data_IF_467832798075
#
_entry.id   IF_467832798075
#
_cell.length_a   1.000
_cell.length_b   1.000
_cell.length_c   1.000
_cell.angle_alpha   90.00
_cell.angle_beta   90.00
_cell.angle_gamma   90.00
#
_symmetry.space_group_name_H-M   'P 1'
#
loop_
_entity.id
_entity.type
_entity.pdbx_description
1 polymer ?
#
# COMPACT_ATOMS: atom_id res chain seq x y z
N UNK A 1 -1.87 2.20 -26.94
CA UNK A 1 -2.90 0.97 -26.47
C UNK A 1 -3.86 1.70 -26.95
N UNK A 2 -4.92 3.16 -26.43
CA UNK A 2 -5.72 3.33 -27.54
C UNK A 2 -6.21 2.89 -28.87
N UNK A 3 -4.89 3.11 -29.64
CA UNK A 3 -4.68 3.12 -31.18
C UNK A 3 -5.01 1.82 -31.61
N UNK A 4 -4.48 0.49 -30.39
CA UNK A 4 -4.30 -1.04 -30.81
C UNK A 4 -5.75 -1.41 -30.41
N UNK A 5 -6.32 -0.92 -28.99
CA UNK A 5 -8.14 -1.31 -28.78
C UNK A 5 -8.43 -1.02 -29.96
N UNK A 6 -8.33 0.13 -30.58
CA UNK A 6 -9.54 1.18 -31.52
C UNK A 6 -9.29 0.27 -32.62
N UNK A 7 -8.19 -0.41 -33.31
CA UNK A 7 -7.92 -1.73 -34.54
C UNK A 7 -8.88 -2.70 -33.51
N UNK A 8 -8.65 -3.30 -32.84
CA UNK A 8 -8.87 -4.37 -32.39
C UNK A 8 -10.85 -4.43 -32.82
N UNK A 9 -11.35 -3.52 -31.74
CA UNK A 9 -12.69 -3.02 -31.88
C UNK A 9 -13.14 -3.07 -33.80
N UNK A 10 -12.87 -2.40 -34.47
CA UNK A 10 -12.70 -2.28 -35.89
C UNK A 10 -12.88 -3.15 -36.86
N UNK A 11 -11.94 -4.66 -36.30
CA UNK A 11 -11.59 -5.80 -36.73
C UNK A 11 -13.46 -6.55 -36.64
N UNK A 12 -13.87 -6.48 -35.44
CA UNK A 12 -15.28 -6.66 -34.75
C UNK A 12 -16.23 -6.35 -35.19
N UNK A 13 -16.36 -5.01 -36.10
CA UNK A 13 -17.58 -4.23 -36.94
C UNK A 13 -17.66 -3.42 -35.23
N UNK A 14 -17.04 -2.96 -34.40
CA UNK A 14 -17.60 -2.32 -33.52
C UNK A 14 -17.25 -0.93 -33.89
N UNK A 15 -18.21 0.11 -33.43
CA UNK A 15 -17.29 1.54 -33.48
C UNK A 15 -16.79 1.36 -32.19
N UNK A 16 -15.36 1.78 -32.08
CA UNK A 16 -14.37 2.58 -31.20
C UNK A 16 -15.01 3.44 -29.92
N UNK A 17 -15.47 3.93 -30.55
CA UNK A 17 -16.64 5.59 -29.82
C UNK A 17 -17.57 5.22 -28.76
N UNK A 18 -18.54 4.17 -29.26
CA UNK A 18 -20.01 3.44 -28.58
C UNK A 18 -19.45 1.92 -28.76
N UNK A 19 -18.64 0.72 -27.80
CA UNK A 19 -18.58 -0.59 -28.45
C UNK A 19 -19.49 -0.94 -27.77
N UNK A 20 -20.31 -0.64 -26.81
CA UNK A 20 -21.00 -1.29 -25.56
C UNK A 20 -22.67 -1.47 -26.73
N UNK A 21 -23.57 -2.54 -27.16
CA UNK A 21 -24.51 -2.94 -27.43
C UNK A 21 -25.78 -3.26 -26.85
N UNK A 22 -25.35 -3.65 -25.46
CA UNK A 22 -26.23 -4.11 -24.10
C UNK A 22 -25.78 -4.52 -22.95
N UNK A 23 -26.54 -4.72 -21.93
CA UNK A 23 -25.92 -5.12 -20.45
C UNK A 23 -25.36 -6.66 -20.78
N UNK A 24 -24.37 -7.10 -19.72
CA UNK A 24 -24.16 -8.26 -19.83
C UNK A 24 -25.10 -9.25 -19.14
N UNK A 25 -25.38 -10.92 -20.06
CA UNK A 25 -26.22 -11.33 -19.52
C UNK A 25 -26.75 -12.11 -18.14
N UNK A 26 -25.24 -11.57 -17.70
CA UNK A 26 -25.20 -12.17 -16.00
C UNK A 26 -26.46 -11.17 -15.26
N UNK A 27 -26.62 -10.20 -15.68
CA UNK A 27 -27.47 -9.13 -14.95
C UNK A 27 -28.59 -9.06 -15.17
N UNK A 28 -30.08 -9.48 -14.42
CA UNK A 28 -30.83 -10.00 -14.61
C UNK A 28 -31.85 -8.35 -14.53
N UNK A 29 -32.51 -8.31 -15.50
CA UNK A 29 -32.94 -6.96 -15.55
C UNK A 29 -34.91 -6.48 -15.62
N UNK A 30 -35.14 -6.78 -14.66
CA UNK A 30 -36.64 -6.17 -14.74
C UNK A 30 -36.95 -5.07 -15.48
N UNK A 31 -37.65 -4.78 -16.44
CA UNK A 31 -37.50 -3.57 -17.25
C UNK A 31 -39.04 -3.24 -16.63
N UNK A 32 -39.72 -3.43 -15.44
CA UNK A 32 -40.48 -2.58 -14.86
C UNK A 32 -40.07 -2.12 -13.65
N UNK A 33 -38.68 -2.45 -12.89
CA UNK A 33 -38.20 -1.45 -11.64
C UNK A 33 -37.16 -1.40 -12.22
N UNK A 34 -36.14 -1.84 -13.08
CA UNK A 34 -34.62 -1.47 -13.52
C UNK A 34 -34.58 -0.33 -14.50
N UNK A 35 -34.03 0.26 -14.36
CA UNK A 35 -33.45 1.28 -15.80
C UNK A 35 -31.84 1.53 -15.82
N UNK A 36 -31.72 1.65 -17.62
CA UNK A 36 -30.54 1.54 -18.21
C UNK A 36 -30.69 3.33 -18.63
N UNK A 37 -29.11 4.02 -18.09
CA UNK A 37 -29.16 5.31 -18.69
C UNK A 37 -27.76 5.64 -18.39
N UNK A 38 -26.91 6.33 -18.92
CA UNK A 38 -25.57 7.21 -18.73
C UNK A 38 -26.11 8.86 -18.72
N UNK A 39 -27.13 9.18 -19.36
CA UNK A 39 -27.74 10.49 -18.92
C UNK A 39 -27.83 10.91 -17.20
N UNK A 40 -27.33 11.93 -17.00
CA UNK A 40 -27.20 12.74 -15.47
C UNK A 40 -28.52 12.37 -15.00
N UNK A 41 -29.14 13.55 -15.84
CA UNK A 41 -30.55 14.42 -16.22
C UNK A 41 -31.40 13.36 -15.70
N UNK A 42 -31.40 12.32 -16.68
CA UNK A 42 -32.11 11.15 -16.57
C UNK A 42 -32.56 10.04 -14.95
N UNK A 43 -31.14 10.15 -14.93
CA UNK A 43 -31.16 9.26 -13.68
C UNK A 43 -31.62 10.07 -12.32
N UNK A 44 -31.09 11.56 -12.54
CA UNK A 44 -31.82 12.20 -11.42
C UNK A 44 -33.23 12.45 -11.28
N UNK A 45 -33.73 12.60 -12.31
CA UNK A 45 -35.22 12.60 -12.70
C UNK A 45 -36.17 11.11 -12.18
N UNK A 46 -34.93 10.27 -12.52
CA UNK A 46 -35.81 8.96 -12.28
C UNK A 46 -35.95 8.89 -10.47
N UNK A 47 -34.39 8.94 -9.94
CA UNK A 47 -34.34 9.22 -8.45
C UNK A 47 -35.38 10.33 -8.09
N UNK A 48 -35.70 11.11 -8.02
CA UNK A 48 -36.71 12.19 -7.76
C UNK A 48 -38.14 11.59 -7.60
N UNK A 49 -38.61 10.86 -9.04
CA UNK A 49 -40.09 10.54 -9.52
C UNK A 49 -40.17 9.48 -8.43
N UNK A 50 -39.11 8.61 -8.27
CA UNK A 50 -39.22 7.74 -7.20
C UNK A 50 -38.80 7.82 -6.11
N UNK A 51 -38.90 8.52 -5.50
CA UNK A 51 -38.62 9.36 -4.02
C UNK A 51 -37.34 8.59 -3.33
N UNK A 52 -36.61 8.57 -4.01
CA UNK A 52 -34.76 7.53 -3.90
C UNK A 52 -34.19 8.48 -3.36
N UNK A 53 -34.07 8.68 -2.01
CA UNK A 53 -33.02 9.00 -1.45
C UNK A 53 -31.65 8.83 -0.95
N UNK A 54 -31.29 7.32 -0.82
CA UNK A 54 -30.14 6.67 -0.27
C UNK A 54 -29.92 5.71 -1.66
N UNK A 55 -28.69 6.25 -2.69
CA UNK A 55 -28.38 5.68 -3.41
C UNK A 55 -26.97 4.86 -3.04
N UNK A 56 -26.41 3.99 -3.02
CA UNK A 56 -26.13 2.46 -3.37
C UNK A 56 -24.92 2.72 -4.65
N UNK A 57 -23.47 3.13 -4.48
CA UNK A 57 -22.82 3.39 -6.06
C UNK A 57 -22.20 1.45 -5.51
N UNK A 58 -22.24 1.02 -6.94
CA UNK A 58 -21.02 -0.29 -7.38
C UNK A 58 -20.38 -0.07 -8.77
N UNK A 59 -19.56 -1.06 -9.13
CA UNK A 59 -19.06 -1.25 -10.53
C UNK A 59 -17.55 -0.34 -10.52
N UNK A 60 -16.96 -0.12 -11.59
CA UNK A 60 -15.53 0.45 -12.27
C UNK A 60 -15.74 1.46 -13.09
N UNK A 61 -15.02 2.44 -13.02
CA UNK A 61 -13.67 2.61 -12.44
C UNK A 61 -13.85 3.68 -11.50
N UNK A 62 -13.52 3.09 -10.64
CA UNK A 62 -13.54 3.48 -8.92
C UNK A 62 -13.33 5.54 -8.63
N UNK A 63 -11.91 5.76 -9.24
CA UNK A 63 -11.39 6.42 -9.56
C UNK A 63 -11.63 7.52 -10.29
N UNK A 64 -12.36 6.80 -11.42
CA UNK A 64 -12.72 7.72 -12.58
C UNK A 64 -14.42 7.75 -12.70
N UNK A 65 -15.10 6.99 -13.60
CA UNK A 65 -16.58 6.65 -13.80
C UNK A 65 -17.56 6.78 -12.54
N UNK A 66 -17.44 5.91 -11.27
CA UNK A 66 -18.03 5.85 -10.21
C UNK A 66 -18.05 7.23 -9.63
N UNK A 67 -16.94 7.54 -9.16
CA UNK A 67 -16.38 8.55 -8.69
C UNK A 67 -16.85 10.15 -9.56
N UNK A 68 -16.70 10.66 -10.68
CA UNK A 68 -16.83 11.69 -11.52
C UNK A 68 -17.73 11.64 -12.27
N UNK A 69 -18.61 10.53 -12.89
CA UNK A 69 -19.36 10.94 -13.60
C UNK A 69 -21.02 11.25 -13.13
N UNK A 70 -21.68 12.42 -13.96
CA UNK A 70 -22.92 12.97 -13.77
C UNK A 70 -23.68 12.22 -12.51
N UNK A 71 -23.19 10.54 -12.72
CA UNK A 71 -24.50 10.02 -11.26
C UNK A 71 -23.58 9.65 -10.37
N UNK A 72 -22.38 9.86 -10.29
CA UNK A 72 -21.42 9.55 -10.01
C UNK A 72 -21.09 9.98 -8.28
N UNK A 73 -20.18 9.36 -7.36
CA UNK A 73 -20.60 9.64 -6.02
C UNK A 73 -20.54 11.30 -5.72
N UNK A 74 -19.81 11.87 -6.15
CA UNK A 74 -19.24 13.19 -5.70
C UNK A 74 -20.24 14.50 -6.46
N UNK A 75 -21.32 13.87 -7.43
CA UNK A 75 -22.39 14.91 -7.80
C UNK A 75 -23.43 14.44 -7.39
N UNK A 76 -23.81 13.26 -6.80
CA UNK A 76 -25.25 12.58 -5.99
C UNK A 76 -25.01 13.15 -4.99
N UNK A 77 -23.91 13.20 -4.17
CA UNK A 77 -23.37 13.97 -2.69
C UNK A 77 -23.61 15.15 -2.54
N UNK A 78 -23.00 15.89 -3.87
CA UNK A 78 -22.98 17.53 -3.65
C UNK A 78 -25.03 17.64 -4.20
N UNK A 79 -25.54 17.05 -4.42
CA UNK A 79 -26.52 17.62 -5.15
C UNK A 79 -27.73 16.87 -3.63
N UNK A 80 -27.27 16.32 -2.62
CA UNK A 80 -28.05 15.89 -1.21
C UNK A 80 -28.86 14.76 -1.07
N UNK A 81 -27.81 13.56 -2.14
CA UNK A 81 -28.63 12.35 -2.04
C UNK A 81 -27.61 11.47 -0.92
N UNK A 82 -28.23 11.14 0.11
CA UNK A 82 -27.26 9.91 1.01
C UNK A 82 -26.63 8.85 0.07
N UNK A 83 -25.32 9.09 -0.16
CA UNK A 83 -24.64 8.28 -1.10
C UNK A 83 -23.67 6.95 -0.33
N UNK A 84 -23.20 5.56 -0.68
CA UNK A 84 -22.55 4.94 -0.24
C UNK A 84 -21.66 4.54 -1.33
N UNK A 85 -20.37 3.80 -0.98
CA UNK A 85 -19.68 2.97 -2.30
C UNK A 85 -19.78 1.70 -1.65
N UNK A 86 -20.27 0.30 -1.75
CA UNK A 86 -20.11 -0.75 -1.80
C UNK A 86 -18.20 -1.27 -2.40
N UNK A 87 -17.62 -1.24 -1.29
CA UNK A 87 -16.19 -0.75 -1.70
C UNK A 87 -15.83 -2.37 -2.21
N UNK A 88 -16.18 -2.87 -1.91
CA UNK A 88 -16.07 -4.45 -2.16
C UNK A 88 -16.58 -4.86 -3.43
N UNK A 89 -16.75 -3.98 -3.81
CA UNK A 89 -17.68 -3.85 -5.50
C UNK A 89 -17.40 -2.90 -6.79
N UNK A 90 -15.72 -2.71 -6.17
CA UNK A 90 -15.90 -1.96 -7.15
C UNK A 90 -14.24 -2.40 -7.01
N UNK A 91 -13.69 -1.39 -8.17
CA UNK A 91 -11.96 -2.05 -8.80
C UNK A 91 -11.66 -0.26 -9.49
N UNK A 92 -10.48 0.05 -9.10
CA UNK A 92 -9.60 1.24 -9.79
C UNK A 92 -8.56 1.24 -11.27
N UNK A 93 -9.31 2.02 -11.84
CA UNK A 93 -8.15 1.93 -13.47
C UNK A 93 -6.51 2.60 -12.62
N UNK A 94 -5.84 1.70 -12.15
CA UNK A 94 -4.73 1.97 -11.57
C UNK A 94 -3.54 0.69 -12.26
N UNK A 95 -2.41 1.33 -13.01
CA UNK A 95 -1.41 0.69 -13.20
C UNK A 95 -0.32 0.46 -12.03
N UNK A 96 0.01 -0.39 -11.15
CA UNK A 96 1.01 -0.33 -10.44
C UNK A 96 2.49 0.20 -10.46
N UNK A 97 2.79 0.03 -12.04
CA UNK A 97 4.20 0.91 -12.68
C UNK A 97 3.36 2.62 -12.45
N UNK A 98 2.32 2.93 -12.24
CA UNK A 98 2.76 4.40 -11.89
C UNK A 98 2.49 5.10 -10.18
N UNK A 99 2.98 5.92 -10.19
CA UNK A 99 2.89 6.63 -8.86
C UNK A 99 1.35 6.27 -8.46
N UNK A 100 0.99 5.90 -6.94
CA UNK A 100 2.25 5.74 -6.09
C UNK A 100 2.86 4.35 -5.77
N UNK A 101 2.81 3.61 -6.94
CA UNK A 101 3.70 2.43 -6.77
C UNK A 101 3.01 1.22 -6.11
N UNK A 102 2.23 1.07 -5.73
CA UNK A 102 1.89 0.07 -5.05
C UNK A 102 1.17 -0.76 -5.69
N UNK A 103 0.78 -1.80 -5.18
CA UNK A 103 -0.40 -2.95 -5.80
C UNK A 103 -1.35 -2.34 -6.18
N UNK A 104 -2.14 -3.46 -7.10
CA UNK A 104 -3.13 -2.45 -7.97
C UNK A 104 -4.23 -2.70 -6.92
N UNK A 105 -4.28 -3.69 -5.55
CA UNK A 105 -5.92 -3.60 -4.66
C UNK A 105 -4.96 -2.23 -3.28
N UNK A 106 -3.70 -2.21 -3.13
CA UNK A 106 -3.88 -1.06 -2.59
C UNK A 106 -4.01 0.32 -3.08
N UNK A 107 -4.02 0.70 -4.34
CA UNK A 107 -4.06 1.83 -5.60
C UNK A 107 -5.32 1.65 -5.16
N UNK A 108 -6.55 1.12 -5.32
CA UNK A 108 -8.09 0.77 -5.08
C UNK A 108 -8.50 1.13 -3.90
N UNK A 109 -7.55 0.46 -2.53
CA UNK A 109 -7.85 0.87 -1.13
C UNK A 109 -7.58 2.83 -1.20
N UNK A 110 -6.54 3.18 -1.52
CA UNK A 110 -6.11 4.39 -1.96
C UNK A 110 -6.85 5.63 -1.93
N UNK A 111 -7.86 5.13 -3.32
CA UNK A 111 -8.82 5.76 -4.14
C UNK A 111 -9.97 5.25 -2.79
N UNK A 112 -10.49 3.93 -2.20
CA UNK A 112 -11.63 3.92 -1.13
C UNK A 112 -11.10 4.94 0.01
N UNK A 113 -9.69 5.21 0.52
CA UNK A 113 -9.49 5.98 1.27
C UNK A 113 -9.76 7.35 1.43
N UNK A 114 -9.20 7.98 0.12
CA UNK A 114 -9.68 9.26 -0.13
C UNK A 114 -11.24 9.37 -0.24
N UNK A 115 -12.17 8.53 -0.99
CA UNK A 115 -13.98 8.83 -0.72
C UNK A 115 -14.41 9.13 0.85
N UNK A 116 -13.69 8.23 1.47
CA UNK A 116 -14.08 8.03 2.61
C UNK A 116 -14.08 9.47 3.76
N UNK A 117 -12.84 9.89 3.08
CA UNK A 117 -12.51 11.30 3.56
C UNK A 117 -12.81 12.51 3.28
N UNK A 118 -13.39 12.53 1.53
CA UNK A 118 -13.92 13.81 1.13
C UNK A 118 -15.43 13.68 0.51
N UNK A 119 -15.85 12.28 0.12
CA UNK A 119 -16.77 12.23 -0.44
C UNK A 119 -18.12 11.80 0.27
N UNK A 120 -18.08 10.34 0.56
CA UNK A 120 -19.26 9.65 1.56
C UNK A 120 -18.62 8.23 2.16
N UNK A 121 -19.59 8.28 2.73
CA UNK A 121 -19.04 6.72 3.64
C UNK A 121 -19.01 5.53 2.63
N UNK A 122 -18.24 4.60 3.41
CA UNK A 122 -18.84 3.14 2.52
C UNK A 122 -19.14 2.21 3.15
N UNK A 123 -19.40 1.12 2.53
CA UNK A 123 -19.68 -0.50 3.19
C UNK A 123 -19.77 -1.39 2.66
N UNK A 124 -19.20 -2.71 3.05
CA UNK A 124 -19.01 -3.95 2.11
C UNK A 124 -20.03 -4.43 1.84
N UNK A 125 -20.65 -5.39 0.67
CA UNK A 125 -21.51 -6.34 0.23
C UNK A 125 -22.10 -7.11 1.79
N UNK A 126 -21.10 -7.71 2.65
CA UNK A 126 -21.42 -8.66 3.83
C UNK A 126 -22.15 -8.22 5.28
N UNK A 127 -21.97 -6.52 5.06
CA UNK A 127 -22.77 -5.80 5.77
C UNK A 127 -24.19 -5.71 5.79
N UNK A 128 -24.69 -5.44 4.12
CA UNK A 128 -25.86 -5.58 3.81
C UNK A 128 -26.41 -6.89 3.26
N UNK A 129 -26.17 -8.09 3.35
CA UNK A 129 -26.41 -9.38 2.72
C UNK A 129 -25.69 -10.52 3.98
N UNK A 130 -25.20 -9.75 5.08
CA UNK A 130 -24.75 -10.95 5.67
C UNK A 130 -23.68 -12.00 4.97
N UNK A 131 -22.88 -12.61 5.69
CA UNK A 131 -21.97 -13.46 5.15
C UNK A 131 -20.43 -13.16 5.79
N UNK A 132 -19.33 -13.56 5.04
CA UNK A 132 -18.06 -13.11 5.62
C UNK A 132 -17.32 -12.01 5.39
N UNK A 133 -16.76 -11.26 6.28
CA UNK A 133 -15.90 -10.10 6.18
C UNK A 133 -15.36 -9.55 5.19
N UNK A 134 -15.31 -8.83 4.13
CA UNK A 134 -14.43 -8.55 3.40
C UNK A 134 -13.49 -8.01 3.14
N UNK A 135 -12.37 -8.44 2.64
CA UNK A 135 -11.06 -7.80 2.93
C UNK A 135 -10.32 -7.76 1.52
N UNK A 136 -9.55 -6.91 0.66
CA UNK A 136 -8.83 -6.79 -0.45
C UNK A 136 -7.64 -7.55 -0.56
N UNK A 137 -7.35 -8.84 -1.12
CA UNK A 137 -5.96 -9.41 -1.57
C UNK A 137 -5.12 -8.41 -1.63
N UNK A 138 -4.19 -8.64 -0.47
CA UNK A 138 -3.16 -8.08 -0.22
C UNK A 138 -3.16 -6.69 0.00
N UNK A 139 -4.90 -6.37 1.01
CA UNK A 139 -4.59 -5.44 1.96
C UNK A 139 -4.09 -5.02 3.24
N UNK A 140 -2.76 -6.32 3.25
CA UNK A 140 -1.63 -6.39 4.04
C UNK A 140 -1.22 -5.05 3.56
N UNK A 141 -1.13 -4.26 4.57
CA UNK A 141 0.12 -3.09 4.44
C UNK A 141 1.42 -3.37 4.72
N UNK A 142 2.27 -3.45 3.43
CA UNK A 142 3.49 -3.82 3.32
C UNK A 142 4.00 -3.64 5.01
N UNK A 143 5.26 -3.84 5.68
CA UNK A 143 5.66 -3.43 6.71
C UNK A 143 7.17 -3.46 6.60
N UNK A 144 7.63 -2.27 6.67
CA UNK A 144 9.17 -2.40 6.88
C UNK A 144 9.83 -1.67 8.57
N UNK A 145 10.42 -2.89 9.21
CA UNK A 145 11.16 -2.71 9.68
C UNK A 145 12.57 -1.55 9.70
N UNK A 146 12.47 -0.87 10.65
CA UNK A 146 14.12 0.29 10.57
C UNK A 146 14.74 -0.34 12.18
N UNK A 147 15.88 -0.26 11.53
CA UNK A 147 16.33 -1.00 13.11
C UNK A 147 17.53 0.08 13.05
N UNK A 148 17.64 0.46 14.17
CA UNK A 148 18.27 1.51 14.18
C UNK A 148 19.09 1.64 15.27
N UNK A 149 20.50 2.01 15.68
CA UNK A 149 21.72 1.36 16.60
C UNK A 149 22.98 2.17 16.09
N UNK A 150 22.98 3.15 15.01
CA UNK A 150 23.89 4.18 15.11
C UNK A 150 23.75 5.81 15.90
N UNK A 151 25.02 6.20 16.23
CA UNK A 151 25.12 7.60 17.06
C UNK A 151 25.34 8.95 15.89
N UNK A 152 26.02 8.67 14.68
CA UNK A 152 26.52 9.72 14.08
C UNK A 152 25.92 10.56 13.29
N UNK A 153 24.66 9.77 12.71
CA UNK A 153 24.03 10.74 11.82
C UNK A 153 22.40 11.11 12.15
N UNK A 154 22.10 11.17 13.58
CA UNK A 154 20.58 11.07 13.54
C UNK A 154 19.42 10.58 13.46
N UNK A 155 19.53 9.26 13.10
CA UNK A 155 18.82 8.53 12.16
C UNK A 155 17.88 7.87 13.22
N UNK A 156 17.62 8.31 14.60
CA UNK A 156 17.23 8.03 15.61
C UNK A 156 15.86 9.10 15.21
N UNK A 157 16.01 9.98 14.77
CA UNK A 157 15.06 11.13 14.85
C UNK A 157 14.26 11.28 13.29
N UNK A 158 15.36 11.52 12.12
CA UNK A 158 15.09 11.53 11.69
C UNK A 158 14.56 10.41 10.30
N UNK A 159 14.87 9.11 10.55
CA UNK A 159 13.97 8.44 9.62
C UNK A 159 12.69 8.35 10.31
N UNK A 160 12.28 7.76 11.45
CA UNK A 160 10.87 7.90 11.80
C UNK A 160 9.66 9.00 10.82
N UNK A 161 10.58 10.88 10.70
CA UNK A 161 10.26 11.92 9.95
C UNK A 161 9.81 11.31 8.41
N UNK A 162 11.02 10.50 8.02
CA UNK A 162 11.33 10.42 6.63
C UNK A 162 9.96 9.18 6.43
N UNK A 163 9.69 8.10 7.51
CA UNK A 163 8.92 7.20 7.23
C UNK A 163 7.50 8.10 7.38
N UNK A 164 7.35 8.94 8.01
CA UNK A 164 5.93 9.50 8.07
C UNK A 164 5.72 10.34 6.93
N UNK A 165 6.23 11.09 6.65
CA UNK A 165 6.49 12.09 5.42
C UNK A 165 6.35 10.92 3.98
N UNK A 166 6.70 9.90 4.07
CA UNK A 166 7.47 9.67 2.30
C UNK A 166 6.61 7.74 2.75
N UNK A 167 6.67 6.93 3.86
CA UNK A 167 5.77 5.68 3.49
C UNK A 167 4.55 5.51 4.27
N UNK A 168 4.15 6.33 5.09
CA UNK A 168 2.88 5.78 6.09
C UNK A 168 1.91 6.46 5.61
N UNK A 169 1.70 7.59 4.87
CA UNK A 169 0.52 8.40 3.79
C UNK A 169 0.42 7.47 3.13
N UNK A 170 1.39 6.30 2.04
CA UNK A 170 1.04 5.55 1.16
C UNK A 170 0.54 4.14 1.70
N UNK A 171 0.24 4.10 2.95
CA UNK A 171 -0.22 2.58 3.80
C UNK A 171 0.41 1.69 4.07
N UNK A 172 1.82 2.25 4.22
CA UNK A 172 3.63 1.44 4.71
C UNK A 172 3.22 1.53 5.98
N UNK A 173 3.31 0.39 6.64
CA UNK A 173 3.47 -0.15 8.02
C UNK A 173 4.89 0.18 8.89
N UNK A 174 5.19 0.99 9.20
CA UNK A 174 6.44 1.32 10.18
C UNK A 174 6.53 1.15 11.02
N UNK A 175 7.60 0.06 11.60
CA UNK A 175 8.05 -0.17 12.97
C UNK A 175 9.45 0.49 13.53
N UNK A 176 9.63 0.78 14.01
CA UNK A 176 10.83 1.50 14.64
C UNK A 176 11.66 0.68 16.22
N UNK A 177 13.08 0.04 15.82
CA UNK A 177 13.21 -0.89 16.33
C UNK A 177 15.04 -0.33 16.67
N UNK A 178 15.01 0.56 17.97
CA UNK A 178 16.21 1.42 18.75
C UNK A 178 16.88 0.30 19.31
N UNK A 179 18.32 0.42 19.93
CA UNK A 179 19.22 0.06 20.58
C UNK A 179 18.24 0.44 22.20
N UNK A 180 18.40 -0.65 22.92
CA UNK A 180 18.49 -0.20 24.22
C UNK A 180 19.32 0.31 25.42
N UNK A 181 18.64 1.13 26.16
CA UNK A 181 19.54 2.71 26.71
C UNK A 181 20.47 1.89 27.25
N UNK A 182 20.34 0.88 28.44
CA UNK A 182 21.02 0.13 28.89
C UNK A 182 22.04 -0.84 28.58
N UNK A 183 21.98 -1.61 27.32
CA UNK A 183 22.23 -2.42 26.36
C UNK A 183 22.61 -1.75 25.14
N UNK A 184 23.33 -1.46 24.68
CA UNK A 184 23.27 -0.92 23.17
C UNK A 184 23.58 -1.92 22.51
N UNK A 185 23.61 -2.43 22.81
CA UNK A 185 24.03 -3.93 21.28
C UNK A 185 22.37 -4.96 21.18
N UNK A 186 21.76 -4.74 22.50
CA UNK A 186 20.00 -5.46 22.26
C UNK A 186 18.83 -4.15 21.69
N UNK A 187 18.41 -4.90 20.54
CA UNK A 187 17.33 -4.02 19.55
C UNK A 187 16.20 -4.40 20.23
N UNK A 188 15.44 -3.39 21.17
CA UNK A 188 14.03 -4.06 21.99
C UNK A 188 13.07 -3.81 21.22
N UNK A 189 12.03 -4.85 20.25
CA UNK A 189 11.17 -4.74 20.05
C UNK A 189 11.50 -5.46 18.47
N UNK A 190 12.66 -6.04 18.45
CA UNK A 190 13.49 -6.61 17.00
C UNK A 190 12.27 -8.01 16.64
N UNK A 191 11.89 -8.35 17.65
CA UNK A 191 10.68 -9.65 17.17
C UNK A 191 9.58 -8.96 16.20
N UNK A 192 9.48 -7.57 15.60
CA UNK A 192 8.94 -6.83 14.63
C UNK A 192 9.53 -7.61 13.27
N UNK A 193 10.65 -8.41 13.11
CA UNK A 193 11.07 -9.01 11.58
C UNK A 193 10.18 -9.83 11.34
N UNK A 194 9.21 -11.11 12.08
CA UNK A 194 8.61 -12.07 12.05
C UNK A 194 7.89 -11.83 10.71
N UNK A 195 7.02 -10.63 11.09
CA UNK A 195 6.20 -10.26 9.97
C UNK A 195 6.36 -9.04 8.91
N UNK A 196 7.88 -8.98 8.92
CA UNK A 196 8.20 -7.18 8.31
C UNK A 196 8.43 -8.16 6.74
N UNK A 197 8.12 -6.94 5.99
CA UNK A 197 8.85 -7.26 4.32
C UNK A 197 10.03 -6.80 4.22
N UNK A 198 10.23 -5.82 4.67
CA UNK A 198 11.41 -4.99 3.95
C UNK A 198 12.06 -4.82 5.57
N UNK A 199 13.99 -5.15 6.12
CA UNK A 199 14.48 -4.45 6.83
C UNK A 199 15.10 -3.50 6.45
N UNK A 200 14.99 -2.46 7.13
CA UNK A 200 15.55 -1.11 6.78
C UNK A 200 16.73 -0.97 7.92
N UNK A 201 17.84 -0.95 7.80
CA UNK A 201 19.45 -1.08 8.36
C UNK A 201 20.01 0.34 8.82
N UNK A 202 19.95 1.05 9.49
CA UNK A 202 20.75 1.98 10.24
C UNK A 202 21.33 1.24 11.59
N UNK A 203 22.65 0.79 11.48
CA UNK A 203 23.63 0.11 12.51
C UNK A 203 25.19 0.60 12.39
N UNK A 204 25.32 0.78 13.30
CA UNK A 204 26.96 0.79 13.50
C UNK A 204 27.26 0.02 14.46
N UNK A 205 28.20 -0.68 14.30
CA UNK A 205 29.23 -1.48 15.61
C UNK A 205 28.56 -2.47 16.26
N UNK A 206 27.48 -3.32 16.37
CA UNK A 206 26.65 -3.96 17.10
C UNK A 206 27.50 -5.08 16.98
N UNK A 207 26.98 -5.78 18.34
CA UNK A 207 27.29 -7.32 18.41
C UNK A 207 25.72 -7.40 18.92
N UNK A 208 24.63 -7.66 18.20
CA UNK A 208 23.27 -8.06 19.74
C UNK A 208 23.20 -9.61 19.99
N UNK A 209 22.43 -9.71 21.00
CA UNK A 209 22.30 -11.32 21.09
C UNK A 209 22.51 -12.40 19.85
N UNK A 210 22.70 -13.20 20.17
CA UNK A 210 22.41 -14.62 18.96
C UNK A 210 21.00 -14.55 18.77
N UNK A 211 20.15 -14.91 19.33
CA UNK A 211 18.91 -15.17 19.00
C UNK A 211 18.31 -13.83 18.02
N UNK A 212 19.09 -12.35 18.19
CA UNK A 212 18.46 -11.14 17.82
C UNK A 212 19.14 -11.36 16.18
N UNK A 213 20.04 -11.23 16.13
CA UNK A 213 21.33 -12.44 14.75
C UNK A 213 20.19 -13.11 13.92
N UNK A 214 19.57 -14.47 14.71
CA UNK A 214 19.41 -15.36 13.99
C UNK A 214 17.98 -14.53 13.46
N UNK A 215 16.93 -13.54 13.89
CA UNK A 215 15.86 -13.38 13.51
C UNK A 215 16.18 -12.74 12.10
N UNK A 216 17.14 -11.96 12.35
CA UNK A 216 17.86 -10.86 10.69
C UNK A 216 18.11 -12.12 9.99
N UNK A 217 18.90 -13.06 10.14
CA UNK A 217 19.40 -14.80 9.50
C UNK A 217 18.21 -14.96 8.61
N UNK A 218 17.12 -15.44 9.62
CA UNK A 218 15.29 -15.56 9.41
C UNK A 218 14.89 -14.95 8.48
N UNK A 219 14.86 -13.80 8.47
CA UNK A 219 14.35 -12.92 7.74
C UNK A 219 14.49 -12.95 6.26
N UNK A 220 16.44 -12.59 6.29
CA UNK A 220 17.47 -12.51 4.98
C UNK A 220 16.96 -14.18 4.26
N UNK A 221 16.57 -15.03 4.82
CA UNK A 221 17.12 -16.50 4.53
C UNK A 221 15.69 -16.80 3.65
N UNK A 222 14.50 -15.94 4.04
CA UNK A 222 12.92 -16.17 3.01
C UNK A 222 13.80 -15.00 2.22
N UNK A 223 14.40 -14.80 1.97
CA UNK A 223 14.18 -13.89 0.47
C UNK A 223 13.75 -12.52 0.62
N UNK A 224 13.90 -12.12 2.09
CA UNK A 224 13.01 -11.01 2.02
C UNK A 224 13.97 -9.80 2.21
N UNK A 225 13.92 -8.38 1.32
CA UNK A 225 14.69 -7.52 1.15
C UNK A 225 15.25 -6.95 2.42
N UNK A 226 16.71 -6.31 2.34
CA UNK A 226 17.18 -5.16 3.50
C UNK A 226 17.52 -4.17 2.29
N UNK A 227 17.17 -2.85 3.54
CA UNK A 227 17.89 -2.00 2.63
C UNK A 227 19.07 -1.08 3.67
N UNK A 228 20.54 -0.91 3.47
CA UNK A 228 21.10 -0.84 4.51
C UNK A 228 21.48 0.58 4.08
N UNK A 229 21.65 1.46 5.09
CA UNK A 229 22.07 2.54 4.79
C UNK A 229 23.84 3.19 5.70
N UNK A 230 24.47 4.51 5.18
CA UNK A 230 25.91 4.85 5.62
C UNK A 230 26.31 3.56 6.34
N UNK A 231 26.48 3.48 7.66
CA UNK A 231 27.19 2.58 8.27
C UNK A 231 27.04 1.03 8.33
N UNK A 232 25.70 0.48 7.69
CA UNK A 232 25.13 -0.32 7.56
C UNK A 232 26.34 -1.91 7.04
N UNK A 233 27.60 -1.21 6.29
CA UNK A 233 28.98 -2.00 5.85
C UNK A 233 29.13 -2.78 6.92
N UNK A 234 29.47 -2.01 8.16
CA UNK A 234 30.28 -2.52 9.04
C UNK A 234 29.10 -2.26 10.42
N UNK A 235 27.61 -2.73 10.57
CA UNK A 235 26.77 -2.85 10.91
C UNK A 235 27.20 -4.00 12.57
N UNK A 236 28.16 -4.88 12.10
CA UNK A 236 27.47 -6.00 13.52
C UNK A 236 29.21 -6.35 13.48
N UNK A 237 30.27 -5.75 12.92
CA UNK A 237 31.62 -5.83 13.22
C UNK A 237 32.65 -5.22 14.45
N UNK A 238 31.78 -5.57 15.64
CA UNK A 238 32.99 -5.40 16.72
C UNK A 238 32.79 -6.43 17.97
N UNK A 239 33.71 -6.60 18.39
CA UNK A 239 34.26 -7.67 19.29
C UNK A 239 33.10 -7.67 20.30
N UNK A 240 32.47 -9.29 20.15
CA UNK A 240 31.08 -9.48 21.17
C UNK A 240 31.34 -9.02 22.64
N UNK A 241 30.52 -8.43 23.68
CA UNK A 241 30.78 -8.39 25.06
C UNK A 241 31.01 -9.52 26.05
N UNK A 242 30.17 -10.54 25.27
CA UNK A 242 29.86 -11.56 25.87
C UNK A 242 29.68 -13.39 25.37
N UNK A 243 29.18 -13.90 25.70
CA UNK A 243 29.35 -15.27 24.98
C UNK A 243 27.64 -15.46 24.40
N UNK A 244 26.79 -14.49 25.03
CA UNK A 244 25.28 -14.31 24.66
C UNK A 244 25.41 -13.38 23.10
N UNK A 245 26.12 -12.89 23.03
CA UNK A 245 26.38 -11.84 22.09
C UNK A 245 27.28 -12.76 20.65
N UNK A 246 26.70 -12.12 19.38
CA UNK A 246 27.55 -12.38 18.48
C UNK A 246 27.70 -10.82 17.10
N UNK A 247 29.10 -11.36 16.26
CA UNK A 247 29.01 -10.76 15.19
C UNK A 247 28.86 -11.06 13.89
N UNK A 248 28.77 -10.51 12.68
CA UNK A 248 28.73 -11.03 11.93
C UNK A 248 29.42 -10.46 10.88
N UNK A 249 30.70 -10.21 10.63
CA UNK A 249 31.91 -9.67 10.44
C UNK A 249 31.91 -9.69 8.55
N UNK A 250 30.70 -10.35 7.94
CA UNK A 250 31.01 -11.00 6.63
C UNK A 250 29.52 -10.46 6.04
N UNK A 251 29.02 -9.82 7.05
CA UNK A 251 27.39 -9.01 6.53
C UNK A 251 27.66 -8.14 5.50
N UNK A 252 28.89 -7.72 5.16
CA UNK A 252 28.98 -6.32 4.05
C UNK A 252 29.26 -7.43 2.89
N UNK A 253 30.18 -8.28 2.92
CA UNK A 253 29.78 -9.12 1.60
C UNK A 253 28.97 -10.15 1.05
N UNK A 254 28.83 -10.95 2.00
CA UNK A 254 27.41 -11.43 2.20
C UNK A 254 25.73 -11.49 1.58
N UNK A 255 26.17 -10.06 2.48
CA UNK A 255 24.34 -9.78 2.38
C UNK A 255 24.35 -8.39 1.02
N UNK A 256 25.45 -7.15 1.36
CA UNK A 256 25.60 -6.07 1.33
C UNK A 256 26.05 -6.21 -0.39
N UNK A 257 26.62 -6.85 -0.40
CA UNK A 257 27.62 -7.17 -2.10
C UNK A 257 28.33 -6.19 -1.47
N UNK A 258 29.22 -5.88 -0.93
CA UNK A 258 30.35 -4.75 -0.73
C UNK A 258 31.45 -5.51 0.00
N UNK A 259 32.75 -4.73 -0.19
CA UNK A 259 33.62 -5.09 0.82
C UNK A 259 34.21 -4.21 1.65
N UNK A 260 33.92 -3.81 2.82
CA UNK A 260 34.55 -2.63 3.67
C UNK A 260 35.40 -2.59 4.68
N UNK A 261 36.42 -2.38 4.14
CA UNK A 261 38.01 -1.89 4.78
C UNK A 261 38.14 -0.74 5.52
N UNK A 262 37.74 0.34 5.02
CA UNK A 262 37.49 1.62 5.60
C UNK A 262 36.90 2.56 5.19
N UNK A 263 37.18 3.42 6.02
CA UNK A 263 36.86 5.18 5.44
C UNK A 263 37.43 5.79 5.37
N UNK A 264 37.69 7.10 4.29
CA UNK A 264 38.27 8.02 4.64
C UNK A 264 38.30 8.90 5.41
N UNK A 265 39.18 9.41 6.24
CA UNK A 265 38.84 10.72 7.01
C UNK A 265 38.34 11.79 6.52
N UNK A 266 37.56 12.56 7.09
CA UNK A 266 37.56 14.19 6.85
C UNK A 266 38.62 14.91 6.81
N UNK A 267 39.39 14.48 7.25
CA UNK A 267 40.75 15.72 6.93
C UNK A 267 41.07 15.69 5.78
N UNK A 268 41.47 16.82 5.39
CA UNK A 268 42.14 17.00 3.63
C UNK A 268 43.74 16.27 4.03
N UNK A 269 44.37 15.41 2.70
CA UNK A 269 45.55 15.04 2.95
C UNK A 269 46.87 15.94 3.46
#
# INVERSE_FOLDING_TARGET
>A
EHAAWAKHLAKLGRNPRSPWKRQVDLIDIDAGRDAISDNGIEIWNLLEARGIRNVLLVGVHTNMCVLGRPFGLRNMARNGKNVLLIRDLTDSMYNPASWPYVNHFRGTALVVEHIEHRVCPTTTSDQLLGGKPFGFRGDEKPHVVFMIGEKEYDTASTLPLFAQKHLEYRGIRCTFVHVNKEDPDNFTGIGALKDADLLFLSVRRRTPPKAQLDLIRAHLAKGKPLVGIRTASHAFDREPPSQRHARWTQFDDEILGVDYRQHYGNRPP
#
